data_IF_353283795021
#
_entry.id   IF_353283795021
#
_cell.length_a   1.000
_cell.length_b   1.000
_cell.length_c   1.000
_cell.angle_alpha   90.00
_cell.angle_beta   90.00
_cell.angle_gamma   90.00
#
_symmetry.space_group_name_H-M   'P 1'
#
loop_
_entity.id
_entity.type
_entity.pdbx_description
1 polymer ?
#
# COMPACT_ATOMS: atom_id res chain seq x y z
N UNK A 1 4.84 -4.23 -25.54
CA UNK A 1 5.31 -5.22 -24.17
C UNK A 1 6.66 -4.34 -23.80
N UNK A 2 6.49 -3.73 -22.66
CA UNK A 2 6.96 -2.93 -22.09
C UNK A 2 8.62 -3.72 -21.51
N UNK A 3 9.55 -3.76 -21.25
CA UNK A 3 10.45 -4.95 -20.73
C UNK A 3 10.24 -4.60 -18.74
N UNK A 4 10.08 -5.95 -18.39
CA UNK A 4 10.60 -5.41 -16.89
C UNK A 4 11.99 -5.53 -16.64
N UNK A 5 12.47 -4.28 -16.39
CA UNK A 5 13.75 -4.00 -15.92
C UNK A 5 13.79 -4.73 -14.21
N UNK A 6 14.48 -5.79 -13.62
CA UNK A 6 14.99 -6.08 -12.96
C UNK A 6 15.98 -5.18 -12.28
N UNK A 7 15.69 -4.10 -11.66
CA UNK A 7 16.76 -3.58 -10.47
C UNK A 7 17.19 -4.90 -9.63
N UNK A 8 18.89 -4.85 -9.95
CA UNK A 8 19.77 -5.63 -9.47
C UNK A 8 19.54 -5.24 -7.48
N UNK A 9 19.48 -6.79 -6.75
CA UNK A 9 19.49 -6.34 -5.33
C UNK A 9 21.07 -6.01 -5.13
N UNK A 10 21.24 -4.87 -4.24
CA UNK A 10 22.54 -4.76 -3.75
C UNK A 10 22.32 -5.38 -2.11
N UNK A 11 23.14 -6.08 -1.66
CA UNK A 11 23.63 -7.24 -0.65
C UNK A 11 22.27 -7.48 0.54
N UNK A 12 22.60 -8.32 0.54
CA UNK A 12 21.33 -9.33 1.55
C UNK A 12 21.74 -8.77 2.98
N UNK A 13 21.13 -7.96 3.72
CA UNK A 13 20.99 -7.83 5.23
C UNK A 13 19.91 -8.92 6.06
N UNK A 14 19.70 -10.14 6.16
CA UNK A 14 18.85 -11.26 5.85
C UNK A 14 17.85 -10.91 7.59
N UNK A 15 16.78 -11.41 6.92
CA UNK A 15 15.83 -12.14 7.97
C UNK A 15 14.30 -11.24 8.20
N UNK A 16 13.94 -9.81 7.46
CA UNK A 16 12.51 -9.51 7.89
C UNK A 16 12.15 -9.47 6.37
N UNK A 17 12.99 -9.39 5.56
CA UNK A 17 12.36 -8.95 3.82
C UNK A 17 12.11 -10.04 3.36
N UNK A 18 12.92 -11.72 3.32
CA UNK A 18 12.29 -12.51 3.02
C UNK A 18 10.53 -13.06 3.50
N UNK A 19 10.07 -12.51 4.68
CA UNK A 19 8.78 -13.24 5.32
C UNK A 19 7.64 -12.51 4.79
N UNK A 20 7.52 -11.46 4.61
CA UNK A 20 6.86 -11.03 3.18
C UNK A 20 5.91 -11.69 1.97
N UNK A 21 7.32 -11.87 1.12
CA UNK A 21 6.54 -12.37 0.22
C UNK A 21 6.29 -13.73 0.07
N UNK A 22 6.67 -14.75 1.27
CA UNK A 22 6.03 -16.07 1.75
C UNK A 22 4.62 -15.97 2.56
N UNK A 23 4.55 -14.32 2.47
CA UNK A 23 3.28 -14.66 3.22
C UNK A 23 2.37 -14.00 2.06
N UNK A 24 2.36 -13.67 0.48
CA UNK A 24 1.92 -13.01 -0.25
C UNK A 24 2.64 -15.17 -1.40
N UNK A 25 2.22 -16.20 -0.82
CA UNK A 25 2.11 -17.03 -1.53
C UNK A 25 0.91 -17.03 -3.10
N UNK A 26 1.41 -17.80 -4.00
CA UNK A 26 1.03 -17.74 -5.37
C UNK A 26 -0.78 -17.96 -5.26
N UNK A 27 -0.88 -18.98 -4.52
CA UNK A 27 -2.32 -19.81 -4.35
C UNK A 27 -3.22 -18.49 -3.47
N UNK A 28 -2.80 -18.15 -2.48
CA UNK A 28 -3.51 -16.68 -1.96
C UNK A 28 -3.45 -15.49 -2.86
N UNK A 29 -2.75 -15.31 -3.92
CA UNK A 29 -2.34 -14.31 -4.49
C UNK A 29 -3.49 -14.09 -5.81
N UNK A 30 -3.61 -15.50 -5.89
CA UNK A 30 -4.89 -15.78 -7.28
C UNK A 30 -6.28 -15.29 -6.77
N UNK A 31 -6.18 -15.67 -5.64
CA UNK A 31 -7.65 -15.20 -4.83
C UNK A 31 -7.70 -13.73 -4.10
N UNK A 32 -6.20 -13.10 -4.83
CA UNK A 32 -6.43 -11.47 -4.01
C UNK A 32 -7.77 -10.42 -4.71
N UNK A 33 -8.25 -10.82 -5.73
CA UNK A 33 -9.08 -10.15 -6.43
C UNK A 33 -10.21 -10.85 -5.66
N UNK A 34 -10.82 -11.95 -5.22
CA UNK A 34 -11.76 -12.25 -4.60
C UNK A 34 -11.98 -11.64 -3.34
N UNK A 35 -11.10 -11.11 -2.68
CA UNK A 35 -11.40 -10.41 -1.55
C UNK A 35 -10.96 -8.77 -1.47
N UNK A 36 -10.26 -8.44 -2.46
CA UNK A 36 -10.76 -6.80 -3.26
C UNK A 36 -11.40 -6.85 -4.59
N UNK A 37 -12.79 -6.86 -4.11
CA UNK A 37 -13.49 -6.42 -4.59
C UNK A 37 -13.49 -5.21 -5.55
N UNK A 38 -12.76 -4.73 -6.76
CA UNK A 38 -12.41 -3.43 -7.39
C UNK A 38 -13.37 -2.66 -7.26
N UNK A 39 -14.69 -3.33 -7.84
CA UNK A 39 -15.76 -2.14 -7.69
C UNK A 39 -16.42 -1.66 -6.72
N UNK A 40 -16.42 -2.52 -5.95
CA UNK A 40 -16.58 -2.06 -4.49
C UNK A 40 -15.95 -0.70 -3.92
N UNK A 41 -14.66 -1.32 -3.87
CA UNK A 41 -13.53 -1.00 -3.56
C UNK A 41 -13.14 0.63 -3.92
N UNK A 42 -13.79 0.93 -5.80
CA UNK A 42 -13.78 1.70 -6.22
C UNK A 42 -14.84 2.69 -5.74
N UNK A 43 -15.87 2.30 -5.33
CA UNK A 43 -17.02 3.11 -5.11
C UNK A 43 -16.97 3.62 -3.46
N UNK A 44 -15.96 2.70 -2.57
CA UNK A 44 -16.05 3.23 -1.20
C UNK A 44 -14.84 4.20 -1.35
N UNK A 45 -13.57 4.07 -1.87
CA UNK A 45 -12.82 5.40 -1.89
C UNK A 45 -13.51 6.56 -2.82
N UNK A 46 -14.58 6.49 -3.67
CA UNK A 46 -14.74 7.38 -4.62
C UNK A 46 -13.69 8.63 -5.48
N UNK A 47 -13.71 9.29 -5.29
CA UNK A 47 -12.80 10.69 -6.06
C UNK A 47 -11.55 11.08 -4.99
N UNK A 48 -11.74 10.44 -3.73
CA UNK A 48 -10.58 10.93 -2.43
C UNK A 48 -8.77 11.17 -3.05
N UNK A 49 -8.35 10.30 -3.73
CA UNK A 49 -6.99 9.72 -4.01
C UNK A 49 -7.03 10.86 -5.19
N UNK A 50 -7.74 11.19 -6.49
CA UNK A 50 -7.98 12.51 -6.94
C UNK A 50 -7.70 13.68 -6.83
N UNK A 51 -8.77 13.59 -5.40
CA UNK A 51 -8.93 14.85 -4.88
C UNK A 51 -7.82 15.78 -4.51
N UNK A 52 -6.76 14.88 -4.14
CA UNK A 52 -5.69 15.25 -3.05
C UNK A 52 -4.62 15.53 -4.05
N UNK A 53 -4.55 14.71 -5.18
CA UNK A 53 -3.56 14.39 -6.18
C UNK A 53 -3.77 15.70 -7.15
N UNK A 54 -4.95 16.44 -7.71
CA UNK A 54 -5.32 17.11 -8.66
C UNK A 54 -5.01 18.42 -8.35
N UNK A 55 -5.52 19.02 -7.35
CA UNK A 55 -4.58 20.11 -6.58
C UNK A 55 -3.43 20.77 -6.52
N UNK A 56 -2.39 19.50 -5.93
CA UNK A 56 -1.43 19.37 -5.43
C UNK A 56 -0.56 19.61 -7.35
N UNK A 57 -1.32 19.71 -8.28
CA UNK A 57 -0.84 19.53 -9.53
C UNK A 57 0.24 18.10 -10.00
N UNK A 58 0.03 16.90 -8.96
CA UNK A 58 0.31 16.07 -9.69
C UNK A 58 -0.01 15.44 -10.65
N UNK A 59 1.01 15.10 -12.02
CA UNK A 59 0.67 14.42 -12.77
C UNK A 59 1.31 12.86 -12.76
N UNK A 60 2.72 12.75 -12.54
CA UNK A 60 3.57 12.02 -12.25
C UNK A 60 3.58 11.10 -10.89
N UNK A 61 2.77 9.89 -11.02
CA UNK A 61 2.54 9.17 -9.63
C UNK A 61 3.28 7.76 -9.91
N UNK A 62 4.24 7.79 -8.50
CA UNK A 62 4.19 6.10 -8.62
C UNK A 62 3.60 5.62 -7.45
N UNK A 63 3.38 4.30 -7.91
CA UNK A 63 2.36 3.56 -6.85
C UNK A 63 3.40 2.49 -6.46
N UNK A 64 3.71 2.69 -5.29
CA UNK A 64 5.18 1.90 -4.72
C UNK A 64 4.88 0.93 -4.14
N UNK A 65 3.92 0.32 -4.26
CA UNK A 65 3.04 -1.25 -3.45
C UNK A 65 1.99 -1.27 -4.21
N UNK A 66 2.01 -1.73 -5.52
CA UNK A 66 0.28 -1.51 -6.33
C UNK A 66 0.10 -3.05 -6.01
N UNK A 67 0.38 -3.88 -5.45
CA UNK A 67 -0.59 -5.68 -5.26
C UNK A 67 -0.88 -5.95 -6.77
N UNK A 68 -1.78 -6.14 -6.72
CA UNK A 68 -2.72 -6.86 -8.30
C UNK A 68 -2.84 -5.39 -8.93
N UNK A 69 -2.87 -4.47 -8.59
CA UNK A 69 -2.66 -3.11 -9.38
C UNK A 69 -3.33 -2.17 -9.61
N UNK A 70 -4.72 -2.02 -8.77
CA UNK A 70 -5.99 -1.58 -8.48
C UNK A 70 -6.08 -0.10 -8.46
N UNK A 71 -4.69 0.67 -7.62
CA UNK A 71 -4.72 1.88 -7.64
C UNK A 71 -4.01 2.40 -9.44
N UNK A 72 -2.88 1.61 -9.73
CA UNK A 72 -2.32 2.12 -10.81
C UNK A 72 -2.91 2.18 -12.06
N UNK A 73 -4.13 1.22 -12.18
CA UNK A 73 -5.52 0.95 -13.32
C UNK A 73 -6.31 2.47 -12.64
N UNK A 74 -6.61 2.37 -11.39
CA UNK A 74 -7.70 3.74 -11.27
C UNK A 74 -6.90 5.11 -11.83
N UNK A 75 -5.92 5.10 -11.35
CA UNK A 75 -4.71 6.28 -11.36
C UNK A 75 -4.98 7.12 -13.20
N UNK A 76 -4.23 5.72 -13.81
CA UNK A 76 -4.45 5.84 -15.00
C UNK A 76 -5.36 5.88 -15.85
N UNK A 77 -6.63 5.36 -15.62
CA UNK A 77 -7.65 5.98 -16.07
C UNK A 77 -8.19 6.78 -16.08
N UNK A 78 -8.34 7.70 -15.05
CA UNK A 78 -9.06 9.10 -14.55
C UNK A 78 -7.14 10.17 -15.32
N UNK A 79 -6.65 9.22 -16.06
CA UNK A 79 -5.67 10.21 -16.43
C UNK A 79 -4.00 10.53 -16.27
N UNK A 80 -3.71 10.31 -14.82
CA UNK A 80 -2.47 10.46 -14.18
C UNK A 80 -1.22 9.25 -15.35
N UNK A 81 0.07 10.20 -15.02
CA UNK A 81 1.00 9.30 -15.67
C UNK A 81 1.63 8.38 -14.72
N UNK A 82 1.31 6.76 -14.51
CA UNK A 82 2.07 6.38 -13.88
C UNK A 82 2.93 5.10 -13.63
N UNK A 83 3.39 5.16 -13.35
CA UNK A 83 4.65 4.04 -12.92
C UNK A 83 4.01 3.20 -11.50
N UNK A 84 4.14 1.82 -11.93
CA UNK A 84 4.00 0.85 -10.93
C UNK A 84 5.13 0.19 -10.04
N UNK A 85 5.10 -0.36 -9.16
CA UNK A 85 6.08 -1.63 -8.40
C UNK A 85 5.46 -2.27 -7.51
N UNK A 86 5.92 -3.61 -7.27
CA UNK A 86 6.03 -4.37 -5.98
C UNK A 86 7.13 -4.94 -6.32
N UNK A 87 7.28 -5.23 -4.50
CA UNK A 87 8.71 -6.49 -4.32
C UNK A 87 8.12 -7.68 -4.80
N UNK A 88 6.44 -8.33 -3.98
CA UNK A 88 6.40 -9.30 -4.46
C UNK A 88 6.53 -9.48 -6.51
N UNK A 89 6.81 -11.02 -6.32
CA UNK A 89 7.20 -11.28 -7.74
C UNK A 89 5.78 -11.99 -8.22
N UNK A 90 4.62 -12.63 -7.22
CA UNK A 90 3.58 -13.11 -7.40
C UNK A 90 2.38 -11.76 -7.83
N UNK A 91 2.88 -10.57 -7.06
CA UNK A 91 2.18 -9.65 -7.20
C UNK A 91 2.10 -8.79 -8.66
N UNK A 92 3.62 -9.05 -8.52
CA UNK A 92 3.67 -8.24 -10.14
C UNK A 92 3.09 -9.00 -11.01
N UNK A 93 3.25 -10.53 -11.29
CA UNK A 93 2.82 -11.28 -12.53
C UNK A 93 1.16 -10.73 -11.92
N UNK A 94 0.35 -10.43 -11.00
CA UNK A 94 -1.06 -10.89 -10.70
C UNK A 94 -1.69 -9.24 -11.97
N UNK A 95 -0.52 -8.39 -11.02
CA UNK A 95 -0.80 -6.98 -11.96
C UNK A 95 -0.52 -6.77 -13.43
N UNK A 96 0.41 -7.41 -14.07
CA UNK A 96 0.66 -7.47 -14.98
C UNK A 96 -0.79 -8.12 -16.07
N UNK A 97 -1.53 -9.61 -15.59
CA UNK A 97 -2.49 -9.95 -16.19
C UNK A 97 -3.78 -9.31 -16.09
N UNK A 98 -3.77 -8.47 -15.03
CA UNK A 98 -5.28 -7.22 -14.88
C UNK A 98 -4.91 -5.89 -15.78
N UNK A 99 -3.38 -5.08 -15.46
CA UNK A 99 -3.48 -4.81 -16.85
C UNK A 99 -3.91 -5.13 -18.38
N UNK A 100 -3.98 -6.27 -18.74
CA UNK A 100 -3.57 -7.09 -19.88
C UNK A 100 -5.30 -6.86 -20.29
N UNK A 101 -5.50 -7.59 -19.01
CA UNK A 101 -7.25 -7.85 -19.12
C UNK A 101 -7.84 -6.42 -19.23
N UNK A 102 -7.60 -5.28 -18.64
CA UNK A 102 -8.01 -3.90 -18.60
C UNK A 102 -8.13 -3.51 -19.99
N UNK A 103 -6.72 -3.69 -20.87
CA UNK A 103 -6.45 -3.09 -22.27
C UNK A 103 -5.42 -1.99 -21.64
N UNK A 104 -4.83 -1.78 -20.53
CA UNK A 104 -4.13 -0.62 -20.10
C UNK A 104 -2.92 -1.09 -20.52
N UNK A 105 -1.64 0.47 -20.24
CA UNK A 105 -0.46 -0.10 -20.52
C UNK A 105 0.60 0.95 -19.36
N UNK A 106 0.45 0.03 -17.85
CA UNK A 106 1.13 1.00 -17.17
C UNK A 106 2.48 0.19 -16.84
N UNK A 107 3.47 0.79 -16.78
CA UNK A 107 5.08 0.44 -16.74
C UNK A 107 4.51 -0.29 -14.79
N UNK A 108 5.63 -1.49 -15.31
CA UNK A 108 5.02 -2.50 -14.22
C UNK A 108 6.59 -2.95 -13.74
N UNK A 109 7.44 -2.31 -12.33
CA UNK A 109 8.73 -2.74 -12.13
C UNK A 109 8.59 -3.83 -10.95
N UNK A 110 8.85 -4.98 -10.69
CA UNK A 110 9.47 -5.81 -9.58
C UNK A 110 10.71 -4.80 -8.73
N UNK A 111 10.24 -4.48 -7.91
CA UNK A 111 11.21 -3.69 -7.22
C UNK A 111 10.87 -3.57 -6.02
N UNK A 112 12.03 -4.06 -4.91
CA UNK A 112 11.98 -3.63 -3.36
C UNK A 112 12.38 -2.37 -3.23
N UNK A 113 11.65 -1.59 -1.96
CA UNK A 113 11.71 -0.13 -1.87
C UNK A 113 13.08 0.41 -1.86
N UNK A 114 14.01 -0.25 -0.90
CA UNK A 114 15.31 -0.24 -1.00
C UNK A 114 15.88 0.01 -2.29
N UNK A 115 15.73 -0.51 -3.06
CA UNK A 115 15.91 -0.78 -4.43
C UNK A 115 15.40 0.59 -5.65
N UNK A 116 14.57 1.54 -5.33
CA UNK A 116 14.08 2.91 -5.92
C UNK A 116 15.09 3.35 -6.39
N UNK A 117 15.09 4.30 -7.50
CA UNK A 117 16.34 4.96 -7.76
C UNK A 117 15.56 5.70 -8.79
N UNK A 118 15.70 7.32 -8.58
CA UNK A 118 15.33 8.12 -9.25
C UNK A 118 16.20 8.48 -10.15
N UNK A 119 17.34 8.10 -10.47
CA UNK A 119 18.17 7.71 -11.81
C UNK A 119 17.64 6.68 -12.67
N UNK A 120 16.96 5.99 -12.91
CA UNK A 120 16.22 5.03 -13.31
C UNK A 120 14.78 5.46 -13.47
N UNK A 121 14.34 5.40 -12.66
CA UNK A 121 12.64 5.54 -12.85
C UNK A 121 12.72 6.99 -12.83
N UNK A 122 13.35 8.12 -12.54
CA UNK A 122 12.96 9.41 -12.38
C UNK A 122 12.36 10.11 -11.45
N UNK A 123 11.48 11.73 -11.01
CA UNK A 123 11.14 11.76 -9.67
C UNK A 123 9.77 11.68 -10.67
N UNK A 124 8.76 11.88 -9.15
CA UNK A 124 7.62 11.87 -9.59
C UNK A 124 6.75 13.36 -8.02
N UNK A 125 5.68 12.82 -8.83
CA UNK A 125 4.76 14.70 -8.51
C UNK A 125 4.33 14.09 -6.89
N UNK A 126 3.94 12.76 -7.20
CA UNK A 126 3.28 11.65 -6.06
C UNK A 126 3.90 10.47 -5.89
N UNK A 127 4.11 9.91 -4.92
CA UNK A 127 4.42 8.56 -4.46
C UNK A 127 3.28 7.82 -3.63
N UNK A 128 2.52 7.15 -3.73
CA UNK A 128 1.53 6.01 -3.18
C UNK A 128 2.06 5.16 -2.65
N UNK A 129 2.26 4.33 -1.41
CA UNK A 129 2.16 3.32 -0.68
C UNK A 129 0.77 2.49 0.04
N UNK A 130 0.44 2.33 -0.53
CA UNK A 130 -1.30 2.09 -0.01
C UNK A 130 -1.50 0.48 0.16
N UNK A 131 -2.12 0.37 1.01
CA UNK A 131 -3.15 -1.42 1.35
C UNK A 131 -1.89 -1.67 2.62
N UNK A 132 -1.76 -0.69 3.41
CA UNK A 132 -1.13 -0.95 4.46
C UNK A 132 0.47 -1.64 4.41
N UNK A 133 0.91 -1.16 3.19
CA UNK A 133 2.14 -2.42 2.94
C UNK A 133 3.35 -1.76 3.80
N UNK A 134 3.26 -0.30 4.21
CA UNK A 134 4.39 -0.25 4.87
C UNK A 134 4.94 -0.73 6.28
N UNK A 135 3.70 -1.86 6.86
CA UNK A 135 3.84 -2.51 7.84
C UNK A 135 3.70 -3.77 7.84
N UNK A 136 4.69 -4.46 6.37
CA UNK A 136 4.99 -5.31 6.84
C UNK A 136 6.70 -5.38 6.97
N UNK A 137 6.69 -4.36 7.37
CA UNK A 137 8.22 -3.89 7.92
C UNK A 137 8.02 -3.68 9.14
N UNK A 138 8.55 -4.54 10.15
CA UNK A 138 8.75 -4.39 11.48
C UNK A 138 9.86 -3.07 12.15
N UNK A 139 10.93 -3.31 11.55
CA UNK A 139 11.94 -2.10 12.02
C UNK A 139 11.34 -1.01 11.62
N UNK A 140 11.61 -0.04 12.86
CA UNK A 140 11.62 1.23 12.60
C UNK A 140 12.44 1.99 11.69
N UNK A 141 13.20 1.33 11.99
CA UNK A 141 14.57 1.77 11.16
C UNK A 141 14.77 1.84 9.94
N UNK A 142 14.28 0.53 9.46
CA UNK A 142 13.95 0.24 8.00
C UNK A 142 12.72 1.09 7.38
N UNK A 143 11.49 1.73 8.42
CA UNK A 143 10.50 2.31 7.73
C UNK A 143 10.99 3.76 7.43
N UNK A 144 11.68 3.69 8.64
CA UNK A 144 11.90 5.64 8.39
C UNK A 144 12.90 5.49 6.80
N UNK A 145 14.01 4.33 6.54
CA UNK A 145 14.96 4.45 5.36
C UNK A 145 14.50 4.22 4.41
N UNK A 146 12.84 3.70 3.91
CA UNK A 146 11.99 3.23 3.24
C UNK A 146 11.34 4.65 2.87
N UNK A 147 10.92 5.74 4.14
CA UNK A 147 10.12 6.58 4.10
C UNK A 147 11.00 7.84 3.19
N UNK A 148 12.72 7.73 3.74
CA UNK A 148 13.57 8.80 3.00
C UNK A 148 14.01 8.23 1.37
N UNK A 149 13.43 7.00 0.78
CA UNK A 149 13.88 6.60 -0.46
C UNK A 149 12.65 7.40 -0.86
N UNK A 150 11.20 7.20 -0.39
CA UNK A 150 10.40 7.61 -0.99
C UNK A 150 9.96 9.21 -1.23
N UNK A 151 11.00 10.05 0.06
CA UNK A 151 11.07 10.77 -0.38
C UNK A 151 12.49 11.90 -1.82
N UNK A 152 13.44 10.56 -1.66
CA UNK A 152 14.02 10.60 -2.81
C UNK A 152 13.31 10.81 -4.33
N UNK A 153 12.66 9.90 -4.21
CA UNK A 153 11.70 9.64 -5.70
C UNK A 153 10.67 10.80 -6.13
N UNK A 154 10.76 12.12 -5.00
CA UNK A 154 9.81 12.77 -5.11
C UNK A 154 10.19 13.94 -5.81
N UNK A 155 9.94 15.22 -6.27
CA UNK A 155 10.02 16.14 -6.95
C UNK A 155 10.13 17.09 -5.75
N UNK A 156 10.82 18.43 -5.46
CA UNK A 156 10.85 19.03 -4.62
C UNK A 156 9.14 19.34 -4.27
N UNK A 157 8.53 19.48 -2.80
CA UNK A 157 7.51 19.67 -2.56
C UNK A 157 6.22 18.68 -3.20
N UNK A 158 7.28 17.69 -3.78
CA UNK A 158 5.87 16.53 -3.78
C UNK A 158 5.22 15.80 -2.63
N UNK A 159 4.00 14.73 -3.17
CA UNK A 159 3.15 14.13 -1.80
C UNK A 159 3.62 12.81 -1.67
N UNK A 160 3.36 12.52 -0.95
CA UNK A 160 3.27 11.55 -0.18
C UNK A 160 2.29 10.84 0.04
N UNK A 161 1.56 9.82 -0.09
CA UNK A 161 -0.14 9.23 0.49
C UNK A 161 0.51 7.65 0.90
N UNK A 162 0.02 7.31 2.47
CA UNK A 162 0.47 6.63 2.75
C UNK A 162 -0.92 5.83 3.28
N UNK A 163 -1.54 4.74 3.37
CA UNK A 163 -2.81 3.98 4.06
C UNK A 163 -2.49 3.21 4.79
N UNK A 164 -2.84 2.68 5.95
CA UNK A 164 -3.05 1.26 6.96
C UNK A 164 -4.40 1.50 7.63
N UNK A 165 -4.58 0.11 8.14
CA UNK A 165 -5.33 -0.16 8.81
C UNK A 165 -5.62 0.56 9.92
N UNK A 166 -6.37 0.87 10.75
CA UNK A 166 -6.25 1.66 12.34
C UNK A 166 -6.15 0.86 13.44
N UNK A 167 -4.93 0.56 13.74
CA UNK A 167 -4.01 -0.15 14.60
C UNK A 167 -4.63 0.27 16.03
N UNK A 168 -4.48 1.63 15.83
CA UNK A 168 -5.38 2.54 17.57
C UNK A 168 -6.24 1.79 17.81
N UNK A 169 -7.34 1.88 16.91
CA UNK A 169 -8.68 0.80 17.24
C UNK A 169 -8.85 -0.67 16.95
N UNK A 170 -7.47 -1.04 16.36
CA UNK A 170 -7.65 -2.56 16.25
C UNK A 170 -7.18 -3.03 17.83
N UNK A 171 -6.25 -2.69 18.51
CA UNK A 171 -5.41 -2.68 19.66
C UNK A 171 -6.29 -2.29 21.06
N UNK A 172 -7.10 -1.52 20.46
CA UNK A 172 -8.18 -0.94 21.67
C UNK A 172 -9.47 -2.30 21.55
N UNK A 173 -9.34 -2.93 20.84
CA UNK A 173 -10.10 -4.36 20.44
C UNK A 173 -11.32 -3.51 19.62
N UNK A 174 -11.69 -2.77 18.58
CA UNK A 174 -12.58 -2.42 17.67
C UNK A 174 -11.98 -3.07 16.55
N UNK A 175 -11.73 -3.79 16.19
CA UNK A 175 -11.52 -4.49 14.73
C UNK A 175 -12.92 -4.97 14.36
N UNK A 176 -13.29 -4.30 13.00
CA UNK A 176 -13.90 -4.88 12.22
C UNK A 176 -13.73 -4.92 10.82
N UNK A 177 -13.90 -6.32 10.39
CA UNK A 177 -14.32 -6.87 9.47
C UNK A 177 -15.50 -6.63 8.41
N UNK A 178 -15.78 -5.53 8.72
CA UNK A 178 -16.54 -4.72 7.83
C UNK A 178 -15.98 -4.78 6.14
N UNK A 179 -16.53 -5.12 4.91
CA UNK A 179 -16.67 -5.40 3.74
C UNK A 179 -16.69 -3.71 3.26
N UNK A 180 -16.65 -2.80 4.03
CA UNK A 180 -16.92 -1.63 3.72
C UNK A 180 -15.86 -0.56 2.36
N UNK A 181 -14.66 -1.35 2.45
CA UNK A 181 -13.65 -0.33 1.82
C UNK A 181 -12.37 -1.07 1.94
N UNK A 182 -12.33 -1.74 2.12
CA UNK A 182 -10.62 -2.54 1.95
C UNK A 182 -11.13 -4.43 1.34
N UNK A 183 -11.39 -4.98 2.21
CA UNK A 183 -12.23 -6.16 2.04
C UNK A 183 -13.43 -6.16 1.80
N UNK A 184 -13.58 -6.27 0.38
CA UNK A 184 -15.18 -5.99 -0.07
C UNK A 184 -15.59 -7.22 -0.65
N UNK A 185 -14.62 -8.32 -1.03
CA UNK A 185 -15.36 -9.26 -1.10
C UNK A 185 -16.28 -10.38 -0.32
N UNK A 186 -17.30 -10.86 -1.25
CA UNK A 186 -18.51 -11.47 -0.40
C UNK A 186 -18.00 -12.75 0.05
N UNK A 187 -16.70 -13.59 -0.11
CA UNK A 187 -15.98 -15.50 -0.67
C UNK A 187 -15.16 -14.96 0.79
N UNK A 188 -14.79 -14.57 1.14
CA UNK A 188 -13.94 -14.16 2.54
C UNK A 188 -13.95 -13.23 3.63
N UNK A 189 -13.85 -14.31 4.77
CA UNK A 189 -13.93 -13.56 6.12
C UNK A 189 -12.84 -13.08 6.80
N UNK A 190 -12.42 -11.92 7.47
CA UNK A 190 -11.53 -11.73 7.98
C UNK A 190 -11.25 -11.47 9.48
N UNK A 191 -10.36 -12.41 10.25
CA UNK A 191 -10.77 -12.02 11.50
C UNK A 191 -9.43 -11.74 12.27
N UNK A 192 -8.96 -11.67 13.29
CA UNK A 192 -7.96 -11.68 14.35
C UNK A 192 -7.00 -13.26 14.65
N UNK A 193 -5.90 -13.06 14.54
CA UNK A 193 -5.00 -14.11 14.95
C UNK A 193 -4.36 -13.31 16.06
N UNK A 194 -3.36 -13.71 16.37
CA UNK A 194 -2.15 -12.94 16.86
C UNK A 194 -2.02 -11.67 17.28
N UNK A 195 -2.48 -10.69 18.24
CA UNK A 195 -2.68 -9.33 18.54
C UNK A 195 -1.69 -8.70 19.88
N UNK A 196 -0.72 -8.10 19.61
CA UNK A 196 0.02 -6.91 20.41
C UNK A 196 0.55 -6.08 20.21
N UNK A 197 1.37 -5.20 20.85
CA UNK A 197 2.39 -4.17 20.47
C UNK A 197 2.89 -4.12 18.74
N UNK A 198 3.51 -5.33 19.34
CA UNK A 198 4.34 -6.06 18.33
C UNK A 198 4.14 -6.17 17.03
N UNK A 199 2.76 -7.11 16.78
CA UNK A 199 2.05 -8.04 15.44
C UNK A 199 1.11 -8.07 15.71
N UNK A 200 0.00 -8.02 14.59
CA UNK A 200 -1.14 -8.39 14.43
C UNK A 200 -1.25 -8.89 13.17
N UNK A 201 -1.95 -10.23 13.15
CA UNK A 201 -2.15 -11.23 12.56
C UNK A 201 -3.40 -11.05 11.87
N UNK A 202 -3.61 -10.85 10.66
CA UNK A 202 -4.91 -11.23 9.80
C UNK A 202 -5.08 -12.85 9.38
N UNK A 203 -6.29 -13.20 9.95
CA UNK A 203 -6.88 -14.99 9.41
C UNK A 203 -7.87 -14.27 7.87
N UNK A 204 -7.04 -14.84 6.81
CA UNK A 204 -8.13 -14.88 5.78
C UNK A 204 -8.84 -16.16 5.88
N UNK A 205 -10.17 -16.22 5.38
CA UNK A 205 -10.82 -17.48 5.60
C UNK A 205 -11.65 -17.46 4.45
N UNK A 206 -11.88 -18.20 3.52
CA UNK A 206 -12.61 -18.07 2.25
C UNK A 206 -13.95 -19.49 2.68
N UNK A 207 -14.72 -19.24 1.35
CA UNK A 207 -16.10 -20.19 1.49
C UNK A 207 -15.84 -21.73 1.36
N UNK A 208 -14.93 -22.13 0.81
CA UNK A 208 -14.55 -23.38 0.37
C UNK A 208 -13.28 -23.88 1.37
N UNK A 209 -13.20 -23.24 2.62
CA UNK A 209 -12.05 -23.81 3.84
C UNK A 209 -10.92 -23.25 3.73
N UNK A 210 -10.37 -22.61 2.51
CA UNK A 210 -9.07 -22.21 2.61
C UNK A 210 -8.31 -21.13 3.11
N UNK A 211 -7.66 -21.71 3.91
CA UNK A 211 -7.30 -20.47 5.00
C UNK A 211 -5.74 -19.62 4.76
N UNK A 212 -5.36 -18.39 4.78
CA UNK A 212 -3.81 -17.40 4.77
C UNK A 212 -3.91 -16.98 5.84
N UNK A 213 -2.59 -16.42 6.06
CA UNK A 213 -2.80 -15.65 7.06
C UNK A 213 -1.48 -14.40 6.95
N UNK A 214 -1.43 -12.98 6.99
CA UNK A 214 -0.76 -12.03 6.92
C UNK A 214 -0.02 -11.58 8.29
N UNK A 215 0.94 -11.48 8.74
CA UNK A 215 1.51 -10.71 9.95
C UNK A 215 2.45 -9.30 9.53
N UNK A 216 1.64 -8.44 10.27
CA UNK A 216 2.25 -7.29 10.12
C UNK A 216 2.44 -6.37 11.40
N UNK A 217 3.59 -5.27 11.34
CA UNK A 217 3.63 -4.30 12.38
C UNK A 217 2.40 -3.24 12.65
N UNK A 218 2.04 -3.81 13.62
CA UNK A 218 0.89 -2.71 14.20
C UNK A 218 1.39 -1.05 14.57
N UNK A 219 1.33 -0.33 13.41
CA UNK A 219 2.15 0.88 13.70
C UNK A 219 1.09 2.16 13.97
N UNK A 220 0.79 2.53 15.09
CA UNK A 220 0.34 3.76 15.27
C UNK A 220 0.16 5.06 14.52
N UNK A 221 -1.12 6.03 14.62
CA UNK A 221 -1.05 6.93 13.22
C UNK A 221 -0.53 7.92 14.05
N UNK A 222 0.22 8.30 15.15
CA UNK A 222 0.90 9.17 15.66
C UNK A 222 2.34 8.73 15.57
N UNK A 223 2.56 7.44 15.05
CA UNK A 223 4.14 7.08 15.75
C UNK A 223 4.35 6.81 14.43
N UNK A 224 3.56 6.78 12.70
CA UNK A 224 3.95 6.67 11.20
C UNK A 224 4.08 8.23 11.13
N UNK A 225 3.24 9.47 12.05
CA UNK A 225 3.57 10.73 11.69
C UNK A 225 4.88 10.89 12.08
N UNK A 226 5.40 10.67 13.65
CA UNK A 226 6.89 10.95 14.08
C UNK A 226 7.60 10.05 12.69
N UNK A 227 7.60 9.25 12.07
CA UNK A 227 8.67 8.44 11.41
C UNK A 227 7.86 9.52 10.30
N UNK A 228 7.52 9.66 9.43
CA UNK A 228 7.75 10.83 8.47
C UNK A 228 8.27 12.00 8.48
N UNK A 229 8.07 12.49 9.92
CA UNK A 229 8.85 13.59 10.45
C UNK A 229 10.74 13.54 10.60
N UNK A 230 10.84 12.16 10.93
CA UNK A 230 11.91 11.57 10.92
C UNK A 230 12.99 11.43 9.70
N UNK A 231 12.15 10.73 8.71
CA UNK A 231 12.30 10.95 7.24
C UNK A 231 12.30 12.19 6.54
N UNK A 232 11.71 13.52 7.56
CA UNK A 232 12.18 14.70 7.00
C UNK A 232 10.72 15.01 5.94
N UNK A 233 9.98 14.57 5.85
CA UNK A 233 8.83 15.38 5.32
C UNK A 233 8.08 16.11 6.30
N UNK A 234 7.11 16.78 5.63
CA UNK A 234 6.85 18.03 6.26
C UNK A 234 4.87 18.28 6.32
N UNK A 235 4.35 18.56 7.04
CA UNK A 235 2.89 18.95 7.73
C UNK A 235 2.32 17.45 6.94
N UNK A 236 2.86 16.34 7.93
CA UNK A 236 1.48 15.49 7.69
C UNK A 236 0.52 15.99 8.37
N UNK A 237 -0.54 15.16 7.48
CA UNK A 237 -1.69 15.59 8.15
C UNK A 237 -2.57 13.85 7.58
N UNK A 238 -3.48 13.66 7.95
CA UNK A 238 -4.14 12.08 8.19
C UNK A 238 -5.59 12.40 8.09
N UNK A 239 -6.30 11.10 7.13
CA UNK A 239 -7.39 11.09 6.86
C UNK A 239 -8.45 10.12 7.76
N UNK A 240 -9.18 9.46 8.19
CA UNK A 240 -9.64 8.36 8.01
C UNK A 240 -11.09 7.85 7.59
N UNK A 241 -11.17 7.06 7.00
CA UNK A 241 -11.99 6.34 5.78
C UNK A 241 -12.46 7.46 4.74
N UNK A 242 -11.16 7.95 4.23
CA UNK A 242 -11.29 8.84 3.38
C UNK A 242 -11.82 10.46 3.67
N UNK A 243 -11.81 10.63 5.39
CA UNK A 243 -12.34 12.06 5.62
C UNK A 243 -11.35 12.64 6.40
N UNK A 244 -11.20 14.16 6.05
CA UNK A 244 -10.05 15.05 6.81
C UNK A 244 -11.24 14.91 8.72
N UNK A 245 -11.97 15.07 8.90
CA UNK A 245 -12.67 14.84 9.62
C UNK A 245 -13.42 13.81 10.57
N UNK A 246 -12.71 13.49 11.65
CA UNK A 246 -12.91 11.91 11.98
C UNK A 246 -12.93 11.86 13.56
N UNK A 247 -13.36 10.28 14.01
CA UNK A 247 -13.39 9.76 15.79
C UNK A 247 -12.16 8.64 15.29
N UNK A 248 -11.06 8.77 15.56
CA UNK A 248 -10.18 7.84 15.86
C UNK A 248 -10.40 6.24 16.44
N UNK A 249 -11.03 6.36 16.91
CA UNK A 249 -12.02 4.84 17.35
C UNK A 249 -12.90 4.48 16.78
N UNK A 250 -13.67 4.78 15.84
CA UNK A 250 -14.39 4.77 14.57
C UNK A 250 -14.30 4.81 13.33
N UNK A 251 -13.32 4.96 12.69
CA UNK A 251 -12.49 4.65 11.58
C UNK A 251 -12.03 3.20 11.51
N UNK A 252 -12.01 2.71 10.58
CA UNK A 252 -11.00 1.40 9.94
C UNK A 252 -9.62 1.94 9.26
N UNK A 253 -9.42 2.86 8.52
CA UNK A 253 -8.49 2.91 7.60
C UNK A 253 -8.07 4.78 8.25
N UNK A 254 -6.61 4.36 8.15
CA UNK A 254 -6.02 5.95 8.32
C UNK A 254 -5.20 6.27 7.21
N UNK A 255 -5.36 7.35 5.96
CA UNK A 255 -4.40 7.50 5.34
C UNK A 255 -3.58 8.65 5.69
N UNK A 256 -2.04 9.09 5.35
CA UNK A 256 -1.50 9.95 5.97
C UNK A 256 -0.90 10.34 4.61
N UNK A 257 -1.02 11.98 4.63
CA UNK A 257 -0.49 12.86 3.77
C UNK A 257 0.47 13.50 4.02
N UNK A 258 1.31 13.74 3.47
CA UNK A 258 3.11 14.68 3.69
C UNK A 258 3.74 14.82 2.69
N UNK A 259 4.53 15.92 2.95
CA UNK A 259 5.24 16.54 1.56
C UNK A 259 6.82 16.79 1.69
N UNK A 260 7.22 16.48 0.57
CA UNK A 260 8.87 16.64 0.32
C UNK A 260 9.60 17.33 0.72
#
# INVERSE_FOLDING_TARGET
MTPVIALSPADRSGNADEDYARQYAADFVERWDELIDWDKRAAGEGSFFYDLLRPAGAWRVLDAATGSGFHAAQLHKAGFDVTACDGSPTMVDRARRNFARLGIDVPLHRCDWQALDARVLGKFDAVLCLGSSLCHLFDREARIAVLKRFRQMLKPGGLLLVDQRNFEAILAGRFRSSGRYYYCGDTANVTLGELDESVCEFVYRFADGAQYRLRVCPIRPRQLQDELHAAGFRAPHAYGDFKPIYDVMNVDFIIHQAHA
#
